data_IF_457856976908
#
_entry.id   IF_457856976908
#
_cell.length_a   1.000
_cell.length_b   1.000
_cell.length_c   1.000
_cell.angle_alpha   90.00
_cell.angle_beta   90.00
_cell.angle_gamma   90.00
#
_symmetry.space_group_name_H-M   'P 1'
#
loop_
_entity.id
_entity.type
_entity.pdbx_description
1 polymer ?
#
# COMPACT_ATOMS: atom_id res chain seq x y z
N UNK A 1 -41.68 14.55 -45.89
CA UNK A 1 -41.16 14.62 -44.47
C UNK A 1 -40.67 13.83 -44.21
N UNK A 2 -39.49 13.51 -43.95
CA UNK A 2 -38.65 12.32 -42.77
C UNK A 2 -38.18 12.66 -41.32
N UNK A 3 -38.74 12.40 -40.27
CA UNK A 3 -38.00 12.18 -39.70
C UNK A 3 -36.92 11.17 -39.36
N UNK A 4 -35.77 11.97 -39.10
CA UNK A 4 -34.40 11.28 -38.95
C UNK A 4 -34.39 11.25 -37.57
N UNK A 5 -34.70 9.96 -36.85
CA UNK A 5 -34.18 10.38 -35.09
C UNK A 5 -32.39 9.48 -35.85
N UNK A 6 -32.25 11.19 -34.75
CA UNK A 6 -30.58 10.95 -34.71
C UNK A 6 -30.66 10.16 -33.52
N UNK A 7 -30.46 8.37 -33.43
CA UNK A 7 -29.87 8.09 -32.28
C UNK A 7 -28.17 8.49 -31.58
N UNK A 8 -28.66 9.56 -30.66
CA UNK A 8 -27.68 9.30 -30.18
C UNK A 8 -27.18 8.15 -29.19
N UNK A 9 -26.16 7.47 -29.31
CA UNK A 9 -25.88 6.62 -28.69
C UNK A 9 -25.01 7.13 -28.37
N UNK A 10 -24.29 7.84 -27.42
CA UNK A 10 -23.08 7.85 -26.43
C UNK A 10 -22.82 6.93 -26.14
N UNK A 11 -21.81 6.05 -26.88
CA UNK A 11 -20.94 4.84 -26.50
C UNK A 11 -20.62 5.23 -25.48
N UNK A 12 -20.94 4.47 -23.75
CA UNK A 12 -20.57 4.78 -22.74
C UNK A 12 -19.11 4.02 -22.85
N UNK A 13 -18.05 4.89 -22.72
CA UNK A 13 -16.46 4.55 -22.75
C UNK A 13 -16.35 3.66 -21.21
N UNK A 14 -16.07 2.42 -21.67
CA UNK A 14 -15.74 1.30 -20.39
C UNK A 14 -14.62 2.06 -19.74
N UNK A 15 -14.87 1.94 -18.33
CA UNK A 15 -13.41 2.63 -17.34
C UNK A 15 -12.19 1.54 -17.07
N UNK A 16 -10.87 2.46 -17.03
CA UNK A 16 -10.09 1.48 -16.98
C UNK A 16 -10.18 0.90 -15.38
N UNK A 17 -9.48 0.28 -15.79
CA UNK A 17 -9.36 -0.81 -14.50
C UNK A 17 -9.11 0.15 -13.14
N UNK A 18 -8.33 1.91 -12.97
CA UNK A 18 -7.95 2.47 -11.98
C UNK A 18 -8.95 3.03 -11.97
N UNK A 19 -9.67 3.61 -13.04
CA UNK A 19 -11.11 4.69 -13.14
C UNK A 19 -12.07 3.93 -12.16
N UNK A 20 -12.13 2.42 -12.80
CA UNK A 20 -13.05 1.54 -12.20
C UNK A 20 -12.92 1.54 -10.48
N UNK A 21 -11.81 1.20 -9.98
CA UNK A 21 -11.12 1.13 -8.51
C UNK A 21 -11.28 2.70 -7.98
N UNK A 22 -11.14 3.39 -8.51
CA UNK A 22 -10.78 5.18 -8.33
C UNK A 22 -13.13 4.52 -7.67
N UNK A 23 -14.02 4.91 -8.83
CA UNK A 23 -15.21 4.46 -8.80
C UNK A 23 -15.54 4.07 -7.34
N UNK A 24 -15.41 2.57 -7.30
CA UNK A 24 -15.52 1.39 -6.43
C UNK A 24 -15.14 2.17 -4.92
N UNK A 25 -13.63 3.04 -4.75
CA UNK A 25 -13.76 3.06 -3.45
C UNK A 25 -14.86 4.24 -2.61
N UNK A 26 -14.66 5.29 -4.24
CA UNK A 26 -15.94 6.29 -3.25
C UNK A 26 -17.18 6.11 -3.52
N UNK A 27 -18.13 5.27 -3.84
CA UNK A 27 -19.21 4.47 -3.63
C UNK A 27 -19.66 3.55 -3.06
N UNK A 28 -18.49 2.63 -3.12
CA UNK A 28 -18.96 1.22 -2.37
C UNK A 28 -17.88 0.96 -0.87
N UNK A 29 -17.12 1.60 -1.16
CA UNK A 29 -15.59 1.11 -0.46
C UNK A 29 -16.15 1.62 1.50
N UNK A 30 -15.16 1.38 1.98
CA UNK A 30 -15.43 1.76 3.62
C UNK A 30 -15.20 3.19 3.84
N UNK A 31 -15.95 3.85 4.42
CA UNK A 31 -15.99 5.12 4.59
C UNK A 31 -14.91 5.23 5.58
N UNK A 32 -13.63 5.64 5.63
CA UNK A 32 -12.63 5.78 6.19
C UNK A 32 -12.03 6.97 7.33
N UNK A 33 -13.57 8.13 6.98
CA UNK A 33 -13.20 9.38 7.55
C UNK A 33 -12.73 9.32 9.22
N UNK A 34 -11.80 10.11 9.54
CA UNK A 34 -11.49 9.34 11.06
C UNK A 34 -10.10 8.62 11.22
N UNK A 35 -9.95 8.09 10.27
CA UNK A 35 -8.45 7.09 9.93
C UNK A 35 -7.23 7.61 9.24
N UNK A 36 -5.81 7.90 9.65
CA UNK A 36 -5.35 8.05 9.66
C UNK A 36 -3.76 7.25 8.89
N UNK A 37 -3.60 7.23 8.15
CA UNK A 37 -2.64 5.86 7.12
C UNK A 37 -1.01 6.62 7.03
N UNK A 38 -0.03 6.40 7.67
CA UNK A 38 0.70 6.43 7.78
C UNK A 38 1.29 5.74 6.50
N UNK A 39 1.76 6.42 4.99
CA UNK A 39 2.69 5.14 3.81
C UNK A 39 3.61 5.64 4.01
N UNK A 40 4.86 4.66 4.14
CA UNK A 40 5.96 4.34 4.09
C UNK A 40 6.37 4.28 2.86
N UNK A 41 6.98 4.66 2.03
CA UNK A 41 7.31 3.97 0.64
C UNK A 41 8.82 3.28 0.87
N UNK A 42 9.30 2.05 0.48
CA UNK A 42 10.55 1.76 1.20
C UNK A 42 11.99 2.37 0.19
N UNK A 43 13.29 2.66 0.71
CA UNK A 43 14.50 3.28 0.27
C UNK A 43 14.09 4.56 -0.36
N UNK A 44 15.31 5.06 -0.62
CA UNK A 44 15.70 6.40 -1.10
C UNK A 44 16.32 6.01 -2.60
N UNK A 45 16.61 7.06 -3.43
CA UNK A 45 17.52 7.00 -4.46
C UNK A 45 19.01 6.81 -4.36
N UNK A 46 19.68 6.80 -2.82
CA UNK A 46 20.87 6.84 -2.07
C UNK A 46 20.85 5.35 -1.84
N UNK A 47 19.87 4.65 -1.68
CA UNK A 47 19.98 2.84 -0.90
C UNK A 47 20.61 2.75 -2.49
N UNK A 48 21.89 1.66 -2.30
CA UNK A 48 22.39 0.85 -2.59
C UNK A 48 21.56 -0.50 -2.85
N UNK A 49 22.22 -0.86 -4.03
CA UNK A 49 21.93 -2.27 -4.09
C UNK A 49 20.18 -2.82 -4.41
N UNK A 50 19.41 -1.86 -4.30
CA UNK A 50 18.26 -1.90 -4.23
C UNK A 50 16.96 -1.76 -5.92
N UNK A 51 17.42 -2.87 -6.97
CA UNK A 51 16.81 -3.10 -7.71
C UNK A 51 16.94 -4.46 -8.81
N UNK A 52 16.66 -4.56 -9.72
CA UNK A 52 16.71 -5.78 -10.83
C UNK A 52 18.00 -6.16 -10.84
N UNK A 53 18.04 -7.33 -11.38
CA UNK A 53 19.51 -7.80 -12.02
C UNK A 53 20.33 -6.95 -13.35
N UNK A 54 19.37 -6.93 -13.83
CA UNK A 54 19.42 -5.78 -14.99
C UNK A 54 19.31 -4.39 -14.58
N UNK A 55 18.66 -4.03 -13.55
CA UNK A 55 18.90 -2.00 -13.34
C UNK A 55 20.60 -2.34 -12.59
N UNK A 56 21.03 -3.59 -11.59
CA UNK A 56 22.06 -2.87 -11.05
C UNK A 56 23.31 -3.76 -11.87
N UNK A 57 23.41 -4.77 -13.00
CA UNK A 57 24.30 -5.38 -13.34
C UNK A 57 24.17 -5.84 -15.06
N UNK A 58 22.97 -5.31 -15.79
CA UNK A 58 22.36 -5.44 -16.75
C UNK A 58 22.48 -6.86 -17.45
N UNK A 59 21.93 -8.22 -16.33
CA UNK A 59 21.71 -9.27 -16.78
C UNK A 59 20.34 -9.57 -17.45
N UNK A 60 20.81 -9.91 -18.47
CA UNK A 60 19.26 -10.58 -19.07
C UNK A 60 18.59 -11.54 -18.16
N UNK A 61 16.98 -11.55 -18.72
CA UNK A 61 16.01 -10.43 -19.41
C UNK A 61 16.30 -8.90 -18.63
N UNK A 62 16.05 -7.97 -20.03
CA UNK A 62 16.58 -6.86 -20.06
C UNK A 62 15.16 -5.64 -18.91
N UNK A 63 14.67 -6.25 -18.02
CA UNK A 63 13.69 -5.79 -17.04
C UNK A 63 14.10 -4.81 -15.91
N UNK A 64 13.94 -3.36 -15.96
CA UNK A 64 14.33 -2.30 -15.38
C UNK A 64 13.32 -2.36 -13.97
N UNK A 65 14.16 -2.06 -12.41
CA UNK A 65 13.41 -1.99 -11.78
C UNK A 65 14.32 -1.35 -10.78
N UNK A 66 14.40 -0.44 -10.10
CA UNK A 66 14.40 0.27 -9.03
C UNK A 66 13.44 0.13 -7.57
N UNK A 67 13.90 -0.71 -6.34
CA UNK A 67 12.59 -0.78 -5.56
C UNK A 67 11.85 0.91 -4.91
N UNK A 68 13.07 1.88 -4.62
CA UNK A 68 12.53 3.31 -4.51
C UNK A 68 11.45 3.59 -5.73
N UNK A 69 11.73 3.25 -6.99
CA UNK A 69 10.66 3.93 -8.03
C UNK A 69 9.29 3.32 -7.51
N UNK A 70 9.55 1.99 -7.30
CA UNK A 70 8.41 1.49 -7.48
C UNK A 70 7.65 1.38 -6.40
N UNK A 71 8.12 1.57 -5.18
CA UNK A 71 7.97 1.56 -3.52
C UNK A 71 6.36 3.32 -3.80
N UNK A 72 7.24 4.08 -4.35
CA UNK A 72 6.96 5.70 -4.74
C UNK A 72 5.02 5.23 -5.41
N UNK A 73 5.78 4.76 -7.09
CA UNK A 73 4.58 4.61 -7.64
C UNK A 73 3.30 3.97 -6.72
N UNK A 74 3.63 2.49 -6.24
CA UNK A 74 2.30 2.37 -5.35
C UNK A 74 1.68 3.31 -4.21
N UNK A 75 2.97 3.71 -3.30
CA UNK A 75 2.07 4.23 -2.81
C UNK A 75 1.44 5.65 -3.35
N UNK A 76 1.84 6.37 -4.26
CA UNK A 76 1.28 7.53 -4.36
C UNK A 76 0.10 6.87 -5.10
N UNK A 77 -0.61 6.19 -5.87
CA UNK A 77 -1.39 5.21 -6.57
C UNK A 77 -2.63 4.68 -5.24
N UNK A 78 -2.02 4.01 -3.83
CA UNK A 78 -2.61 3.57 -2.58
C UNK A 78 -3.13 4.89 -1.96
N UNK A 79 -2.52 6.20 -2.17
CA UNK A 79 -2.90 7.29 -1.21
C UNK A 79 -3.80 7.61 -2.17
N UNK A 80 -4.21 7.98 -3.27
CA UNK A 80 -5.17 8.35 -4.07
C UNK A 80 -6.77 7.60 -3.83
N UNK A 81 -6.45 6.58 -3.44
CA UNK A 81 -7.62 5.34 -3.25
C UNK A 81 -7.81 5.38 -1.89
N UNK A 82 -6.83 5.62 -0.99
CA UNK A 82 -7.35 5.85 0.47
C UNK A 82 -8.31 7.11 0.80
N UNK A 83 -7.61 8.12 0.05
CA UNK A 83 -8.20 9.27 -0.01
C UNK A 83 -9.46 9.78 -0.10
N UNK A 84 -10.05 8.78 -1.54
CA UNK A 84 -10.68 8.26 -2.15
C UNK A 84 -12.26 7.52 -1.48
N UNK A 85 -11.46 6.74 -0.24
CA UNK A 85 -12.08 6.15 0.50
C UNK A 85 -12.05 7.45 2.06
N UNK A 86 -11.73 8.05 2.30
CA UNK A 86 -11.72 9.46 2.91
C UNK A 86 -11.04 9.47 4.34
N UNK A 87 -9.88 8.27 3.98
CA UNK A 87 -8.62 8.79 5.15
C UNK A 87 -7.95 9.73 4.89
N UNK A 88 -6.75 10.10 6.26
CA UNK A 88 -6.28 11.15 6.08
C UNK A 88 -4.74 10.08 5.55
N UNK A 89 -4.21 10.62 4.53
CA UNK A 89 -2.98 9.89 4.10
C UNK A 89 -1.68 10.75 4.72
N UNK A 90 -0.50 10.54 5.08
CA UNK A 90 0.62 10.66 5.37
C UNK A 90 1.85 10.09 5.03
N UNK A 91 2.35 10.98 3.85
CA UNK A 91 3.46 10.16 3.20
C UNK A 91 4.81 10.53 4.70
N UNK A 92 5.19 9.66 5.04
CA UNK A 92 6.37 9.35 5.70
C UNK A 92 7.47 9.83 5.23
N UNK A 93 7.92 9.39 4.58
CA UNK A 93 9.37 9.74 3.46
C UNK A 93 9.13 10.44 2.30
N UNK A 94 8.24 11.51 1.81
CA UNK A 94 7.76 12.64 0.54
C UNK A 94 9.74 12.28 -0.44
N UNK A 95 10.74 12.40 0.22
CA UNK A 95 12.05 12.97 -0.02
C UNK A 95 12.37 11.92 -0.93
N UNK A 96 12.80 11.59 -2.09
CA UNK A 96 13.33 10.93 -3.23
C UNK A 96 15.44 10.53 -3.18
N UNK A 97 15.54 12.07 -2.62
CA UNK A 97 17.37 11.98 -3.44
C UNK A 97 18.44 11.55 -2.31
N UNK A 98 17.61 11.37 -0.58
CA UNK A 98 18.35 10.82 0.67
C UNK A 98 17.64 9.38 0.81
N UNK A 99 18.46 8.71 1.53
CA UNK A 99 17.57 7.49 2.64
C UNK A 99 17.55 7.91 3.65
N UNK A 100 16.33 8.13 3.81
CA UNK A 100 16.14 8.50 5.46
C UNK A 100 15.91 7.25 6.47
N UNK A 101 16.60 6.82 7.57
CA UNK A 101 16.63 5.87 8.44
C UNK A 101 15.77 5.02 8.84
N UNK A 102 15.22 3.85 8.98
CA UNK A 102 14.27 3.51 9.66
C UNK A 102 13.81 3.72 11.13
N UNK A 103 14.41 4.35 11.94
CA UNK A 103 13.86 5.04 12.87
C UNK A 103 13.47 6.41 12.69
N UNK A 104 14.29 7.20 11.93
CA UNK A 104 13.67 8.45 11.49
C UNK A 104 12.18 8.29 10.46
N UNK A 105 11.99 7.26 10.03
CA UNK A 105 10.52 6.59 9.50
C UNK A 105 9.52 6.96 10.67
N UNK A 106 9.98 5.93 11.01
CA UNK A 106 8.87 5.32 12.74
C UNK A 106 8.58 6.50 13.61
N UNK A 107 9.54 7.52 14.07
CA UNK A 107 9.53 8.96 14.55
C UNK A 107 8.63 9.75 13.60
N UNK A 108 8.93 9.88 12.66
CA UNK A 108 8.12 10.98 11.99
C UNK A 108 6.19 10.33 11.94
N UNK A 109 5.47 9.09 11.72
CA UNK A 109 4.64 8.86 11.92
C UNK A 109 4.13 8.52 13.82
N UNK A 110 4.80 8.48 14.84
CA UNK A 110 4.37 8.52 15.58
C UNK A 110 4.54 10.01 16.23
N UNK A 111 5.84 11.22 15.71
CA UNK A 111 5.48 12.56 16.26
C UNK A 111 3.66 12.83 15.38
N UNK A 112 3.45 12.62 14.05
CA UNK A 112 2.37 12.75 13.57
C UNK A 112 0.91 12.32 14.90
N UNK A 113 1.22 11.22 15.54
CA UNK A 113 -0.18 10.69 15.83
C UNK A 113 0.04 11.01 17.37
N UNK A 114 0.93 11.55 18.15
CA UNK A 114 1.63 12.26 19.28
C UNK A 114 0.63 13.93 19.21
N UNK A 115 0.98 14.31 17.99
CA UNK A 115 0.38 15.95 17.69
C UNK A 115 -1.28 15.62 17.91
N UNK A 116 -1.99 14.69 16.87
CA UNK A 116 -3.01 14.57 16.78
C UNK A 116 -3.61 14.23 18.07
N UNK A 117 -3.15 13.34 18.77
CA UNK A 117 -3.44 13.30 20.26
C UNK A 117 -3.33 14.49 21.13
N UNK A 118 -2.65 15.57 20.98
CA UNK A 118 -2.98 16.68 21.44
C UNK A 118 -4.50 17.52 21.42
N UNK A 119 -4.88 17.32 20.13
CA UNK A 119 -6.15 18.01 19.88
C UNK A 119 -7.01 17.76 20.70
N UNK A 120 -7.18 16.56 21.03
CA UNK A 120 -8.13 15.65 22.07
C UNK A 120 -9.23 14.82 20.87
N UNK A 121 -8.92 15.60 19.60
CA UNK A 121 -9.87 14.61 18.39
C UNK A 121 -9.76 13.02 18.00
N UNK A 122 -10.76 12.40 17.75
CA UNK A 122 -10.46 10.87 18.40
C UNK A 122 -9.83 10.62 16.58
N UNK A 123 -8.80 9.84 16.12
CA UNK A 123 -8.33 9.22 14.97
C UNK A 123 -7.51 7.86 15.14
N UNK A 124 -8.11 7.36 14.22
CA UNK A 124 -7.23 5.91 13.83
C UNK A 124 -5.96 5.70 13.39
N UNK A 125 -4.93 5.31 13.57
CA UNK A 125 -3.75 5.46 12.89
C UNK A 125 -3.30 3.86 12.54
N UNK A 126 -2.59 3.90 11.60
CA UNK A 126 -2.00 2.68 10.63
C UNK A 126 -0.53 2.93 10.12
N UNK A 127 0.18 1.94 10.01
CA UNK A 127 1.36 2.30 9.57
C UNK A 127 1.92 1.13 8.42
N UNK A 128 1.87 1.62 7.51
CA UNK A 128 2.48 0.27 6.51
C UNK A 128 3.79 1.08 5.69
N UNK A 129 4.33 0.24 5.70
CA UNK A 129 5.61 0.03 4.71
C UNK A 129 5.71 -1.14 3.61
N UNK A 130 5.90 -0.29 2.35
CA UNK A 130 5.51 -0.58 0.98
C UNK A 130 7.34 -0.96 0.65
N UNK A 131 7.76 -2.33 0.31
CA UNK A 131 8.85 -2.47 -0.28
C UNK A 131 8.48 -3.82 -1.66
N UNK A 132 9.36 -4.40 -1.73
CA UNK A 132 9.36 -5.36 -3.01
C UNK A 132 10.59 -6.02 -2.47
N UNK A 133 10.91 -7.36 -2.70
CA UNK A 133 11.97 -8.21 -1.82
C UNK A 133 12.53 -8.39 -2.77
N UNK A 134 13.97 -9.59 -2.55
CA UNK A 134 14.53 -10.14 -3.16
C UNK A 134 15.29 -11.08 -2.50
N UNK A 135 15.72 -11.66 -3.49
CA UNK A 135 17.04 -13.07 -2.83
C UNK A 135 18.71 -12.81 -3.72
N UNK A 136 19.31 -13.33 -2.76
CA UNK A 136 20.73 -13.02 -3.49
C UNK A 136 21.17 -11.31 -3.15
N UNK A 137 21.82 -11.03 -3.48
CA UNK A 137 22.93 -9.80 -3.95
C UNK A 137 22.03 -9.09 -4.97
N UNK A 138 21.11 -9.31 -5.88
CA UNK A 138 21.41 -8.77 -7.15
C UNK A 138 22.10 -9.05 -8.65
N UNK A 139 22.66 -9.90 -8.22
CA UNK A 139 23.93 -9.94 -9.14
C UNK A 139 23.25 -11.26 -10.49
N UNK A 140 22.26 -11.78 -9.78
CA UNK A 140 21.31 -12.52 -11.20
C UNK A 140 19.74 -12.82 -11.01
N UNK A 141 19.48 -12.74 -11.97
CA UNK A 141 17.45 -13.29 -11.87
C UNK A 141 17.99 -14.57 -10.96
N UNK A 142 16.64 -14.99 -10.09
CA UNK A 142 16.32 -16.28 -8.98
C UNK A 142 14.44 -16.69 -9.66
N UNK A 143 15.10 -17.41 -10.98
CA UNK A 143 13.68 -17.97 -11.00
C UNK A 143 12.78 -18.93 -10.10
N UNK A 144 11.56 -18.60 -9.91
CA UNK A 144 10.67 -19.18 -8.58
C UNK A 144 10.53 -19.26 -7.45
N UNK A 145 11.72 -18.05 -7.21
CA UNK A 145 11.70 -17.09 -5.59
C UNK A 145 10.91 -15.93 -5.53
N UNK A 146 9.72 -16.00 -5.47
CA UNK A 146 8.60 -15.66 -6.11
C UNK A 146 7.11 -15.15 -5.17
N UNK A 147 6.35 -14.20 -5.28
CA UNK A 147 5.11 -14.43 -4.02
C UNK A 147 5.23 -13.19 -3.64
N UNK A 148 3.71 -12.78 -2.87
CA UNK A 148 3.65 -11.46 -1.79
C UNK A 148 3.52 -11.97 -0.87
N UNK A 149 3.70 -11.09 0.54
CA UNK A 149 3.79 -11.07 1.47
C UNK A 149 3.70 -10.06 2.37
N UNK A 150 3.63 -10.43 4.26
CA UNK A 150 3.29 -9.29 5.00
C UNK A 150 3.91 -9.61 5.97
N UNK A 151 4.71 -8.76 6.72
CA UNK A 151 5.14 -8.97 7.99
C UNK A 151 4.96 -7.99 9.08
N UNK A 152 4.94 -8.79 10.14
CA UNK A 152 4.62 -8.12 11.34
C UNK A 152 6.41 -8.11 12.46
N UNK A 153 6.29 -7.51 14.06
CA UNK A 153 6.94 -8.33 14.55
C UNK A 153 6.88 -8.81 15.89
N UNK A 154 7.21 -9.52 15.84
CA UNK A 154 7.16 -11.35 16.64
C UNK A 154 6.04 -11.29 17.81
N UNK A 155 5.69 -12.17 17.98
CA UNK A 155 4.47 -12.30 18.89
C UNK A 155 3.19 -11.43 18.59
N UNK A 156 1.57 -12.13 19.03
CA UNK A 156 0.36 -11.63 18.69
C UNK A 156 -0.17 -10.58 19.24
N UNK A 157 -0.07 -9.66 18.43
CA UNK A 157 -0.53 -8.50 18.75
C UNK A 157 -1.82 -7.47 17.28
N UNK A 158 -2.30 -6.63 17.59
CA UNK A 158 -2.97 -5.77 16.57
C UNK A 158 -2.47 -5.73 15.25
N UNK A 159 -1.56 -5.81 15.31
CA UNK A 159 -0.71 -5.51 13.72
C UNK A 159 -1.08 -6.92 12.98
N UNK A 160 -0.95 -7.77 14.12
CA UNK A 160 -1.22 -9.50 13.20
C UNK A 160 -2.64 -9.38 12.59
N UNK A 161 -3.77 -8.91 13.34
CA UNK A 161 -5.19 -8.64 12.52
C UNK A 161 -5.04 -7.73 11.56
N UNK A 162 -4.16 -6.67 11.51
CA UNK A 162 -4.03 -5.64 10.30
C UNK A 162 -3.43 -6.38 8.88
N UNK A 163 -2.36 -7.53 9.65
CA UNK A 163 -1.63 -8.24 8.52
C UNK A 163 -2.38 -9.45 7.20
N UNK A 164 -3.11 -9.76 8.29
CA UNK A 164 -4.52 -10.57 8.09
C UNK A 164 -5.34 -10.12 6.96
N UNK A 165 -5.96 -8.90 7.61
CA UNK A 165 -6.84 -8.39 6.35
C UNK A 165 -6.61 -7.63 5.23
N UNK A 166 -5.26 -7.37 5.36
CA UNK A 166 -4.16 -7.20 4.42
C UNK A 166 -3.52 -8.74 3.38
N UNK A 167 -3.86 -9.50 3.75
CA UNK A 167 -3.46 -10.87 3.18
C UNK A 167 -4.22 -10.75 2.43
N UNK A 168 -5.71 -11.20 3.44
CA UNK A 168 -6.84 -11.15 2.41
C UNK A 168 -7.21 -10.77 1.23
N UNK A 169 -6.91 -9.54 1.66
CA UNK A 169 -7.19 -8.48 0.26
C UNK A 169 -6.23 -8.80 -0.90
N UNK A 170 -5.30 -9.15 -0.43
CA UNK A 170 -3.90 -9.74 -1.15
C UNK A 170 -4.02 -10.69 -2.18
N UNK A 171 -4.51 -11.40 -1.52
CA UNK A 171 -5.18 -13.42 -2.12
C UNK A 171 -5.86 -13.08 -3.24
N UNK A 172 -7.21 -12.27 -2.57
CA UNK A 172 -8.37 -11.93 -3.51
C UNK A 172 -7.87 -10.78 -4.64
N UNK A 173 -7.03 -10.47 -4.36
CA UNK A 173 -6.49 -9.36 -5.65
C UNK A 173 -5.62 -10.37 -6.45
N UNK A 174 -4.75 -11.39 -6.16
CA UNK A 174 -3.43 -11.45 -6.53
C UNK A 174 -3.95 -13.10 -7.06
N UNK A 175 -4.34 -14.00 -6.21
CA UNK A 175 -4.79 -15.31 -6.89
C UNK A 175 -5.39 -15.36 -7.93
N UNK A 176 -6.50 -14.89 -8.47
CA UNK A 176 -6.71 -14.71 -9.60
C UNK A 176 -6.30 -14.08 -10.79
N UNK A 177 -5.28 -13.46 -10.48
CA UNK A 177 -4.02 -13.02 -11.24
C UNK A 177 -3.20 -13.92 -12.11
N UNK A 178 -2.83 -15.15 -11.10
CA UNK A 178 -2.40 -16.33 -11.56
C UNK A 178 -1.16 -16.06 -10.54
N UNK A 179 -1.19 -15.16 -9.55
CA UNK A 179 0.21 -14.61 -8.86
C UNK A 179 0.27 -15.33 -7.49
N UNK A 180 1.21 -15.46 -7.20
CA UNK A 180 1.80 -16.56 -5.79
C UNK A 180 1.66 -15.74 -4.64
N UNK A 181 0.89 -16.07 -3.39
CA UNK A 181 1.11 -15.53 -2.30
C UNK A 181 1.69 -16.20 -1.56
N UNK A 182 2.78 -16.12 -0.50
CA UNK A 182 3.37 -15.89 0.35
C UNK A 182 3.07 -16.61 1.73
N UNK A 183 2.71 -17.64 2.65
CA UNK A 183 2.65 -17.20 3.73
C UNK A 183 3.54 -18.42 4.81
N UNK A 184 3.93 -17.74 6.13
CA UNK A 184 4.31 -18.64 7.11
C UNK A 184 3.44 -18.85 8.28
N UNK A 185 2.58 -20.57 7.75
CA UNK A 185 1.71 -21.04 9.10
C UNK A 185 2.51 -21.56 10.01
N UNK A 186 3.61 -21.63 10.43
CA UNK A 186 4.66 -22.41 11.37
C UNK A 186 4.69 -21.86 12.14
N UNK A 187 4.67 -20.58 12.94
CA UNK A 187 4.92 -20.16 14.22
C UNK A 187 3.28 -19.94 14.82
N UNK A 188 2.47 -19.82 14.37
CA UNK A 188 1.21 -19.26 15.24
C UNK A 188 -0.22 -19.29 14.53
N UNK A 189 -0.02 -19.41 13.27
CA UNK A 189 -1.15 -19.83 12.58
C UNK A 189 -1.61 -19.12 11.49
N UNK A 190 -1.05 -18.07 11.73
CA UNK A 190 -1.56 -16.82 10.69
C UNK A 190 -0.73 -16.73 9.62
N UNK A 191 -0.91 -16.00 8.50
CA UNK A 191 -0.37 -16.28 7.17
C UNK A 191 0.92 -14.85 6.88
N UNK A 192 0.61 -14.23 8.16
CA UNK A 192 1.93 -13.37 7.92
C UNK A 192 3.35 -13.59 8.29
N UNK A 193 4.58 -13.11 7.83
CA UNK A 193 5.75 -13.64 8.21
C UNK A 193 5.91 -12.48 9.79
N UNK A 194 7.29 -13.27 10.87
CA UNK A 194 7.74 -12.41 11.70
C UNK A 194 9.06 -11.51 11.92
N UNK A 195 9.21 -10.72 11.92
CA UNK A 195 10.11 -10.45 11.87
C UNK A 195 10.77 -8.29 12.60
N UNK A 196 11.48 -8.33 13.79
CA UNK A 196 11.81 -7.33 14.15
C UNK A 196 12.32 -6.47 13.21
N UNK A 197 11.76 -6.01 11.93
CA UNK A 197 11.94 -4.93 11.46
C UNK A 197 11.88 -3.49 12.27
N UNK A 198 13.07 -2.65 12.02
CA UNK A 198 12.90 -1.81 12.63
C UNK A 198 12.16 -0.23 12.70
N UNK A 199 11.71 -0.71 11.19
CA UNK A 199 10.29 0.45 11.22
C UNK A 199 9.20 0.17 11.48
N UNK A 200 8.88 -1.03 11.65
CA UNK A 200 7.11 -1.14 12.39
C UNK A 200 7.60 -2.09 13.73
N UNK A 201 8.80 -2.36 14.10
CA UNK A 201 8.46 -2.30 15.73
C UNK A 201 8.77 -1.34 16.32
N UNK A 202 9.55 0.28 15.89
CA UNK A 202 9.26 1.04 16.57
C UNK A 202 8.08 2.29 16.39
N UNK A 203 7.13 1.96 15.40
CA UNK A 203 5.63 2.65 15.53
C UNK A 203 5.22 1.89 16.76
N UNK A 204 4.28 3.45 16.89
CA UNK A 204 3.45 3.01 18.32
C UNK A 204 2.13 3.32 17.45
N UNK A 205 1.56 2.26 16.68
CA UNK A 205 0.54 2.51 16.17
C UNK A 205 0.35 0.51 15.64
N UNK A 206 -0.77 0.24 15.18
CA UNK A 206 -0.86 -1.22 14.66
C UNK A 206 0.26 -0.88 13.19
N UNK A 207 1.02 -1.66 12.80
CA UNK A 207 2.19 -1.87 11.56
C UNK A 207 2.58 -2.69 10.90
N UNK A 208 2.50 -2.74 9.74
CA UNK A 208 3.03 -3.99 8.79
C UNK A 208 4.06 -3.33 7.75
N UNK A 209 4.40 -4.52 7.25
CA UNK A 209 5.84 -4.04 6.18
C UNK A 209 5.41 -4.93 4.95
N UNK A 210 4.82 -4.90 3.39
CA UNK A 210 4.49 -5.52 3.16
C UNK A 210 5.72 -5.83 1.52
N UNK A 211 5.99 -6.85 1.51
CA UNK A 211 7.07 -7.75 0.65
C UNK A 211 6.30 -7.36 -0.71
N UNK A 212 5.94 -6.68 -1.75
CA UNK A 212 5.32 -6.95 -3.13
C UNK A 212 6.12 -7.88 -3.72
N UNK A 213 5.94 -8.96 -3.77
CA UNK A 213 6.44 -9.98 -5.20
C UNK A 213 8.49 -9.04 -4.85
N UNK A 214 8.82 -9.85 -5.74
CA UNK A 214 10.09 -9.87 -5.82
C UNK A 214 11.29 -9.76 -7.06
N UNK A 215 11.45 -8.70 -6.56
CA UNK A 215 12.07 -7.67 -8.47
C UNK A 215 13.41 -8.70 -8.59
N UNK A 216 14.13 -9.55 -8.16
CA UNK A 216 15.14 -10.76 -8.94
C UNK A 216 14.15 -11.80 -9.08
N UNK A 217 13.04 -11.97 -9.21
CA UNK A 217 12.65 -13.05 -10.57
C UNK A 217 11.36 -12.36 -11.09
N UNK A 218 12.04 -13.19 -12.15
CA UNK A 218 11.40 -12.48 -13.77
C UNK A 218 10.35 -12.38 -13.79
N UNK A 219 9.51 -12.94 -13.42
CA UNK A 219 7.77 -13.14 -13.84
C UNK A 219 7.50 -12.15 -12.72
N UNK A 220 7.58 -11.89 -11.61
CA UNK A 220 7.52 -10.59 -10.35
C UNK A 220 7.75 -9.55 -10.84
N UNK A 221 8.98 -9.48 -11.27
CA UNK A 221 9.82 -8.12 -11.68
C UNK A 221 9.22 -6.98 -12.96
N UNK A 222 8.84 -8.14 -14.07
CA UNK A 222 7.79 -7.70 -14.69
C UNK A 222 6.37 -7.12 -14.20
N UNK A 223 5.26 -8.18 -13.51
CA UNK A 223 4.41 -7.95 -13.12
C UNK A 223 4.56 -6.43 -12.42
N UNK A 224 5.09 -6.44 -11.28
CA UNK A 224 5.52 -5.46 -11.01
C UNK A 224 5.75 -3.82 -11.64
N UNK A 225 6.32 -3.97 -12.55
CA UNK A 225 7.20 -2.97 -13.36
C UNK A 225 5.43 -2.77 -14.29
N UNK A 226 4.82 -3.17 -14.34
CA UNK A 226 3.48 -2.75 -15.06
C UNK A 226 2.70 -1.76 -14.49
N UNK A 227 1.71 -0.56 -15.50
CA UNK A 227 0.80 -0.06 -14.22
C UNK A 227 -0.39 -1.02 -14.00
N UNK A 228 -0.55 -2.04 -14.30
CA UNK A 228 -1.93 -3.12 -13.75
C UNK A 228 -1.10 -4.16 -12.95
N UNK A 229 0.08 -4.08 -12.62
CA UNK A 229 0.79 -4.60 -10.86
C UNK A 229 0.93 -3.05 -10.25
N UNK A 230 1.31 -2.27 -10.43
CA UNK A 230 1.39 -1.26 -9.31
C UNK A 230 -0.46 -1.20 -8.45
N UNK A 231 -1.14 -0.79 -9.80
CA UNK A 231 -2.76 -0.67 -9.08
C UNK A 231 -3.08 -1.65 -8.01
N UNK A 232 -2.76 -3.04 -8.86
CA UNK A 232 -3.50 -4.27 -8.31
C UNK A 232 -2.68 -4.41 -6.68
N UNK A 233 -1.61 -4.27 -6.84
CA UNK A 233 -0.93 -3.74 -5.65
C UNK A 233 -1.65 -2.99 -4.68
N UNK A 234 -1.98 -1.27 -5.22
CA UNK A 234 -2.93 -0.57 -4.32
C UNK A 234 -3.92 -0.77 -3.94
N UNK A 235 -4.82 -1.50 -5.04
CA UNK A 235 -5.92 -2.08 -4.67
C UNK A 235 -5.69 -2.84 -3.54
N UNK A 236 -5.61 -3.83 -3.44
CA UNK A 236 -4.79 -5.20 -2.74
C UNK A 236 -4.90 -4.02 -1.46
N UNK A 237 -3.97 -3.49 -0.93
CA UNK A 237 -3.60 -2.44 0.09
C UNK A 237 -4.70 -1.90 0.65
N UNK A 238 -5.55 -1.12 -0.31
CA UNK A 238 -6.26 -0.22 0.28
C UNK A 238 -7.50 -0.89 1.00
N UNK A 239 -7.92 -2.15 -0.20
CA UNK A 239 -9.27 -3.36 0.33
C UNK A 239 -8.77 -3.73 1.81
N UNK A 240 -7.69 -4.09 2.37
CA UNK A 240 -6.89 -4.70 2.95
C UNK A 240 -7.50 -4.03 4.60
N UNK A 241 -6.71 -1.99 4.20
CA UNK A 241 -6.82 -1.41 4.96
C UNK A 241 -7.97 -1.41 5.55
N UNK A 242 -8.99 -1.03 4.59
CA UNK A 242 -10.97 -1.19 4.81
C UNK A 242 -11.31 -2.05 5.93
N UNK A 243 -11.08 -3.90 5.14
CA UNK A 243 -11.21 -4.60 6.10
C UNK A 243 -10.86 -4.13 7.45
N UNK A 244 -9.72 -4.37 7.55
CA UNK A 244 -8.94 -4.09 9.22
C UNK A 244 -9.30 -2.80 9.87
N UNK A 245 -10.33 -1.73 9.32
CA UNK A 245 -10.88 -0.64 9.58
C UNK A 245 -12.14 -0.97 10.58
N UNK A 246 -13.32 -1.91 9.13
CA UNK A 246 -14.35 -2.44 10.09
C UNK A 246 -13.94 -3.47 10.89
N UNK A 247 -13.12 -4.40 10.60
CA UNK A 247 -12.68 -5.56 11.64
C UNK A 247 -12.37 -4.57 13.09
N UNK A 248 -11.54 -4.20 12.88
CA UNK A 248 -10.88 -3.43 14.29
C UNK A 248 -12.22 -2.34 15.05
N UNK A 249 -12.51 -1.76 14.19
CA UNK A 249 -13.11 -0.34 14.65
C UNK A 249 -14.59 -0.12 13.97
N UNK A 250 -15.12 -0.66 13.48
CA UNK A 250 -16.61 -0.91 13.21
C UNK A 250 -17.32 0.18 11.95
N UNK A 251 -15.93 0.76 11.20
CA UNK A 251 -15.96 1.67 10.29
C UNK A 251 -17.17 0.20 9.47
N UNK A 252 -18.17 1.39 8.41
CA UNK A 252 -18.93 1.19 7.46
C UNK A 252 -18.83 1.33 6.19
N UNK A 253 -19.08 0.26 5.45
CA UNK A 253 -19.20 0.69 3.88
C UNK A 253 -20.14 1.66 3.54
N UNK A 254 -20.07 2.79 2.39
CA UNK A 254 -20.93 3.69 1.93
C UNK A 254 -21.78 3.45 1.53
N UNK A 255 -23.10 4.37 1.92
CA UNK A 255 -24.22 4.01 0.80
C UNK A 255 -24.05 5.25 -0.47
N UNK A 256 -23.31 6.34 -0.44
CA UNK A 256 -23.08 7.32 -0.80
C UNK A 256 -21.54 8.24 -1.06
N UNK A 257 -20.95 8.67 -1.81
CA UNK A 257 -19.52 9.28 -1.13
C UNK A 257 -20.27 10.95 -0.61
N UNK A 258 -19.49 11.28 0.18
CA UNK A 258 -19.13 12.11 0.94
C UNK A 258 -17.57 12.36 0.77
N UNK A 259 -17.25 13.86 1.11
CA UNK A 259 -15.83 14.23 0.18
C UNK A 259 -14.98 13.99 1.66
N UNK A 260 -13.95 13.78 1.64
CA UNK A 260 -13.14 13.67 2.56
C UNK A 260 -12.98 14.92 3.65
N UNK A 261 -13.17 15.22 5.20
CA UNK A 261 -12.77 16.53 5.52
C UNK A 261 -11.06 15.84 5.52
N UNK A 262 -10.33 17.28 5.05
CA UNK A 262 -8.78 17.33 5.40
C UNK A 262 -9.04 17.28 6.88
N UNK A 263 -8.03 16.66 7.76
CA UNK A 263 -7.62 16.82 9.31
C UNK A 263 -6.35 17.94 9.65
N UNK A 264 -6.01 18.09 7.91
CA UNK A 264 -4.64 19.66 8.00
C UNK A 264 -5.13 20.50 8.12
N UNK A 265 -6.65 21.07 7.25
CA UNK A 265 -7.25 22.47 7.68
C UNK A 265 -7.78 22.33 9.02
N UNK A 266 -7.82 21.06 9.74
CA UNK A 266 -8.37 21.80 11.53
C UNK A 266 -7.13 21.57 12.30
N UNK A 267 -5.94 21.67 11.69
CA UNK A 267 -4.52 21.59 12.57
C UNK A 267 -4.51 22.94 12.19
N UNK A 268 -4.76 24.12 10.49
CA UNK A 268 -3.97 25.00 10.27
C UNK A 268 -5.28 26.14 11.41
N UNK A 269 -6.20 26.08 11.54
CA UNK A 269 -7.47 26.57 12.16
C UNK A 269 -7.15 27.50 13.80
N UNK A 270 -6.22 26.59 14.36
CA UNK A 270 -5.95 26.46 15.76
C UNK A 270 -4.38 27.06 16.02
N UNK A 271 -3.66 27.84 15.14
CA UNK A 271 -2.81 28.93 15.15
C UNK A 271 -2.75 30.27 14.36
N UNK A 272 -4.34 30.58 14.17
CA UNK A 272 -4.56 32.01 13.98
C UNK A 272 -5.31 32.56 14.82
#
# INVERSE_FOLDING_TARGET
MANQNINNDVAKKEKTYWEQAIYDARKYGVNLNGMVVCLDNGHGKATKGKGSPWSLHKVEPAIPLREYEFTRKVTAKLKELLEAMGAYVYMVCPEVEGDTSLSARAARANNLKNTYKKTGKKAYFVFVSVHADAIGDGTKWMPGSNGWAVWTTKGQNVSDTFADCVWEAANETFTPMGMRMRQQKANDGDPDYEADFTVIKKANMPAILTENFFYTDPTDCEFINTERGVEAIAVAHAKGIGKFAQRRYGFKTRDSYTRPVDPGLLLEKENS
#
